data_IF_511297217483
#
_entry.id   IF_511297217483
#
_cell.length_a   1.000
_cell.length_b   1.000
_cell.length_c   1.000
_cell.angle_alpha   90.00
_cell.angle_beta   90.00
_cell.angle_gamma   90.00
#
_symmetry.space_group_name_H-M   'P 1'
#
loop_
_entity.id
_entity.type
_entity.pdbx_description
1 polymer ?
#
# COMPACT_ATOMS: atom_id res chain seq x y z
N UNK A 1 -69.19 8.29 6.67
CA UNK A 1 -68.13 8.15 5.23
C UNK A 1 -68.12 9.24 4.93
N UNK A 2 -66.61 9.34 4.86
CA UNK A 2 -65.58 10.84 5.15
C UNK A 2 -64.95 10.95 3.80
N UNK A 3 -65.17 12.69 4.51
CA UNK A 3 -64.54 14.06 3.60
C UNK A 3 -63.94 14.08 2.05
N UNK A 4 -63.88 14.65 0.87
CA UNK A 4 -64.07 15.90 0.92
C UNK A 4 -63.17 16.90 1.52
N UNK A 5 -62.79 17.44 0.48
CA UNK A 5 -61.34 18.70 0.69
C UNK A 5 -60.56 19.06 -0.11
N UNK A 6 -60.45 19.47 -1.45
CA UNK A 6 -59.51 21.37 -1.22
C UNK A 6 -58.01 20.85 -1.87
N UNK A 7 -57.93 21.38 -2.98
CA UNK A 7 -57.85 22.47 -3.68
C UNK A 7 -57.41 23.55 -3.06
N UNK A 8 -56.69 24.88 -3.62
CA UNK A 8 -56.14 25.62 -2.71
C UNK A 8 -54.70 26.02 -3.13
N UNK A 9 -54.00 26.70 -3.95
CA UNK A 9 -53.43 27.44 -4.18
C UNK A 9 -51.79 27.97 -3.19
N UNK A 10 -51.20 28.44 -3.94
CA UNK A 10 -50.65 29.81 -4.58
C UNK A 10 -49.56 30.15 -3.38
N UNK A 11 -49.14 31.34 -4.02
CA UNK A 11 -47.80 31.94 -3.32
C UNK A 11 -46.98 30.83 -2.68
N UNK A 12 -45.54 31.35 -2.90
CA UNK A 12 -44.59 32.52 -2.97
C UNK A 12 -43.51 32.00 -3.84
N UNK A 13 -43.06 32.65 -3.98
CA UNK A 13 -42.03 33.32 -4.91
C UNK A 13 -41.08 32.95 -6.14
N UNK A 14 -42.01 33.43 -6.98
CA UNK A 14 -41.84 34.31 -8.36
C UNK A 14 -41.51 35.56 -7.22
N UNK A 15 -40.14 35.66 -6.68
CA UNK A 15 -39.56 37.01 -6.96
C UNK A 15 -38.02 36.36 -6.58
N UNK A 16 -37.20 36.71 -8.15
CA UNK A 16 -36.42 37.51 -7.94
C UNK A 16 -35.78 36.94 -9.35
N UNK A 17 -36.55 37.19 -10.38
CA UNK A 17 -35.95 37.79 -11.61
C UNK A 17 -36.05 39.29 -11.83
N UNK A 18 -34.71 40.13 -11.75
CA UNK A 18 -34.71 41.55 -12.26
C UNK A 18 -33.43 42.05 -11.73
N UNK A 19 -32.32 41.75 -11.69
CA UNK A 19 -31.20 42.57 -11.42
C UNK A 19 -30.10 42.33 -12.84
N UNK A 20 -30.36 43.32 -13.80
CA UNK A 20 -29.44 43.97 -14.53
C UNK A 20 -28.02 42.66 -15.12
N UNK A 21 -28.11 42.38 -16.33
CA UNK A 21 -28.15 43.45 -17.35
C UNK A 21 -28.16 44.73 -17.41
N UNK A 22 -27.00 45.03 -17.22
CA UNK A 22 -26.18 45.94 -18.10
C UNK A 22 -24.65 46.82 -18.09
N UNK A 23 -23.76 46.16 -19.08
CA UNK A 23 -22.71 46.79 -19.46
C UNK A 23 -21.68 46.09 -19.72
N UNK A 24 -21.76 45.44 -21.14
CA UNK A 24 -20.74 46.48 -22.14
C UNK A 24 -19.43 45.17 -21.91
N UNK A 25 -19.54 44.54 -23.46
CA UNK A 25 -18.88 44.59 -24.96
C UNK A 25 -17.53 44.36 -25.03
N UNK A 26 -16.93 43.66 -25.89
CA UNK A 26 -15.42 43.69 -26.61
C UNK A 26 -14.96 42.21 -25.62
N UNK A 27 -14.61 41.74 -26.49
CA UNK A 27 -14.53 41.07 -28.08
C UNK A 27 -13.95 39.83 -27.85
N UNK A 28 -13.80 39.28 -29.48
CA UNK A 28 -13.47 37.97 -29.85
C UNK A 28 -11.88 37.34 -30.29
N UNK A 29 -11.86 36.00 -30.02
CA UNK A 29 -11.26 35.01 -31.40
C UNK A 29 -10.86 33.82 -30.78
N UNK A 30 -11.47 33.03 -31.12
CA UNK A 30 -11.27 31.39 -31.29
C UNK A 30 -10.43 31.08 -32.58
N UNK A 31 -9.60 30.49 -32.45
CA UNK A 31 -9.23 29.02 -33.51
C UNK A 31 -8.92 27.85 -32.85
N UNK A 32 -9.98 26.72 -32.42
CA UNK A 32 -10.40 26.04 -33.92
C UNK A 32 -9.32 25.24 -34.04
N UNK A 33 -9.32 24.34 -33.55
CA UNK A 33 -8.65 22.76 -34.14
C UNK A 33 -9.56 21.57 -33.23
N UNK A 34 -10.58 21.08 -33.79
CA UNK A 34 -11.41 20.13 -34.22
C UNK A 34 -10.25 18.26 -34.43
N UNK A 35 -10.92 17.42 -33.46
CA UNK A 35 -10.84 16.11 -34.21
C UNK A 35 -9.56 15.48 -33.50
N UNK A 36 -9.75 14.81 -32.31
CA UNK A 36 -11.07 13.27 -32.36
C UNK A 36 -11.25 13.03 -30.81
N UNK A 37 -12.52 12.90 -30.57
CA UNK A 37 -12.95 12.15 -30.10
C UNK A 37 -11.70 11.45 -29.77
N UNK A 38 -12.16 10.24 -28.26
CA UNK A 38 -13.59 10.66 -27.45
C UNK A 38 -13.35 9.94 -26.17
N UNK A 39 -14.20 10.54 -25.52
CA UNK A 39 -14.93 9.99 -23.85
C UNK A 39 -13.72 9.30 -23.08
N UNK A 40 -13.56 9.59 -21.90
CA UNK A 40 -13.48 9.20 -20.59
C UNK A 40 -13.71 9.98 -19.70
N UNK A 41 -14.88 10.80 -19.10
CA UNK A 41 -15.24 11.55 -18.32
C UNK A 41 -15.25 10.58 -17.22
N UNK A 42 -14.72 11.24 -15.71
CA UNK A 42 -15.35 10.66 -14.84
C UNK A 42 -14.09 9.83 -13.43
N UNK A 43 -13.03 10.21 -13.00
CA UNK A 43 -12.36 10.48 -12.14
C UNK A 43 -11.58 11.73 -11.37
N UNK A 44 -12.46 12.67 -11.70
CA UNK A 44 -11.59 14.04 -10.86
C UNK A 44 -11.70 14.10 -9.89
N UNK A 45 -11.85 13.44 -8.69
CA UNK A 45 -12.25 13.68 -7.81
C UNK A 45 -11.14 12.75 -5.91
N UNK A 46 -9.65 12.98 -6.38
CA UNK A 46 -9.06 12.51 -5.32
C UNK A 46 -7.50 12.72 -5.79
N UNK A 47 -7.58 14.06 -5.38
CA UNK A 47 -5.87 14.76 -5.91
C UNK A 47 -6.09 15.99 -4.99
N UNK A 48 -6.74 15.46 -3.70
CA UNK A 48 -6.40 16.60 -2.34
C UNK A 48 -6.10 15.97 -0.97
N UNK A 49 -5.44 14.73 -1.37
CA UNK A 49 -4.61 14.51 -0.04
C UNK A 49 -3.04 13.62 -0.56
N UNK A 50 -2.36 15.27 -1.17
CA UNK A 50 -0.96 15.21 -2.06
C UNK A 50 -0.29 16.32 -1.27
N UNK A 51 -1.26 16.96 0.03
CA UNK A 51 -0.19 18.05 0.48
C UNK A 51 -0.56 17.69 1.80
N UNK A 52 0.60 16.80 2.95
CA UNK A 52 0.43 17.33 4.21
C UNK A 52 1.94 16.15 4.77
N UNK A 53 2.94 16.05 3.77
CA UNK A 53 4.03 15.63 4.51
C UNK A 53 5.14 15.69 3.97
N UNK A 54 5.31 16.63 2.44
CA UNK A 54 6.73 16.98 2.14
C UNK A 54 6.91 18.20 2.59
N UNK A 55 7.73 18.46 3.51
CA UNK A 55 8.24 19.64 4.19
C UNK A 55 9.13 19.68 5.52
N UNK A 56 9.79 18.90 5.84
CA UNK A 56 11.09 19.07 6.66
C UNK A 56 12.09 18.66 6.85
N UNK A 57 12.65 17.77 6.20
CA UNK A 57 13.96 17.23 5.78
C UNK A 57 14.82 17.15 4.93
N UNK A 58 15.09 18.48 4.33
CA UNK A 58 15.83 18.23 3.15
C UNK A 58 17.36 19.32 3.65
N UNK A 59 17.30 18.80 4.69
CA UNK A 59 18.91 19.93 5.19
C UNK A 59 20.01 18.77 6.06
N UNK A 60 19.97 17.66 5.82
CA UNK A 60 21.00 16.58 6.41
C UNK A 60 21.94 15.77 5.44
N UNK A 61 22.41 15.90 4.39
CA UNK A 61 23.02 15.28 3.11
C UNK A 61 23.76 16.26 2.70
N UNK A 62 24.96 16.66 3.94
CA UNK A 62 26.71 16.93 3.16
C UNK A 62 27.41 16.44 4.21
N UNK A 63 28.15 15.78 3.92
CA UNK A 63 28.95 15.08 4.10
C UNK A 63 29.65 13.96 3.58
N UNK A 64 30.28 13.80 2.68
CA UNK A 64 30.96 13.13 2.27
C UNK A 64 32.50 12.81 2.28
N UNK A 65 32.99 11.25 2.25
CA UNK A 65 34.12 11.68 2.43
C UNK A 65 34.23 9.50 2.33
N UNK A 66 34.48 9.27 1.05
CA UNK A 66 35.41 8.46 0.26
C UNK A 66 36.42 7.89 0.84
N UNK A 67 36.54 6.42 1.12
CA UNK A 67 37.55 5.79 0.12
C UNK A 67 38.57 4.92 1.02
N UNK A 68 39.45 4.01 0.60
CA UNK A 68 39.62 2.54 1.10
C UNK A 68 40.68 1.60 1.25
N UNK A 69 40.50 0.35 1.81
CA UNK A 69 41.51 0.00 1.25
C UNK A 69 41.47 -1.29 1.48
N UNK A 70 41.83 -2.82 0.76
CA UNK A 70 41.74 -4.17 1.11
C UNK A 70 42.52 -5.12 1.46
N UNK A 71 42.38 -6.14 1.95
CA UNK A 71 43.91 -7.26 2.27
C UNK A 71 43.33 -9.14 2.24
N UNK A 72 43.25 -9.14 1.34
CA UNK A 72 43.77 -10.95 1.21
C UNK A 72 43.05 -11.94 2.21
N UNK A 73 43.76 -13.45 1.59
CA UNK A 73 43.25 -14.47 1.73
C UNK A 73 43.63 -15.53 2.44
N UNK A 74 42.84 -16.45 3.19
CA UNK A 74 43.59 -18.00 3.70
C UNK A 74 43.26 -19.31 2.88
N UNK A 75 43.20 -19.73 2.33
CA UNK A 75 42.87 -21.21 2.14
C UNK A 75 43.29 -22.20 2.73
N UNK A 76 42.72 -23.16 2.78
CA UNK A 76 42.80 -24.61 3.38
C UNK A 76 42.20 -25.87 3.11
N UNK A 77 42.86 -26.04 1.42
CA UNK A 77 42.48 -26.93 1.13
C UNK A 77 43.06 -28.45 1.74
N UNK A 78 42.07 -29.44 1.67
CA UNK A 78 42.11 -30.66 2.10
C UNK A 78 41.29 -31.77 1.84
N UNK A 79 41.58 -32.39 0.83
CA UNK A 79 41.12 -33.72 0.50
C UNK A 79 41.50 -34.59 1.35
N UNK A 80 41.54 -36.10 1.36
CA UNK A 80 40.83 -36.95 0.51
C UNK A 80 39.98 -38.23 1.30
N UNK A 81 39.49 -39.11 0.44
CA UNK A 81 38.69 -40.32 0.15
C UNK A 81 38.28 -41.22 1.74
N UNK A 82 37.19 -41.54 1.76
CA UNK A 82 37.08 -43.51 2.28
C UNK A 82 35.80 -44.03 2.17
N UNK A 83 35.60 -44.63 1.98
CA UNK A 83 34.64 -45.89 2.25
C UNK A 83 33.28 -46.07 2.10
N UNK A 84 32.34 -47.02 1.34
CA UNK A 84 31.83 -47.89 1.38
C UNK A 84 30.73 -47.99 3.06
N UNK A 85 29.43 -48.09 2.96
CA UNK A 85 27.92 -48.76 3.08
C UNK A 85 28.49 -49.06 4.72
N UNK A 86 27.34 -48.83 5.20
CA UNK A 86 26.14 -50.12 6.26
C UNK A 86 24.83 -50.09 5.62
N UNK A 87 24.68 -51.56 5.22
CA UNK A 87 22.93 -52.00 5.32
C UNK A 87 22.82 -51.98 7.04
N UNK A 88 21.71 -51.38 7.51
CA UNK A 88 21.45 -51.47 8.89
C UNK A 88 20.18 -51.15 8.38
N UNK A 89 19.27 -52.45 8.25
CA UNK A 89 17.83 -52.73 8.42
C UNK A 89 17.83 -52.52 10.17
N UNK A 90 17.28 -51.45 10.43
CA UNK A 90 16.44 -51.54 12.00
C UNK A 90 15.25 -50.99 12.45
N UNK A 91 13.99 -51.67 12.57
CA UNK A 91 12.76 -50.90 12.89
C UNK A 91 12.91 -49.86 14.14
N UNK A 92 12.34 -48.69 13.68
CA UNK A 92 11.96 -48.07 14.93
C UNK A 92 9.78 -47.84 14.97
N UNK A 93 10.62 -49.27 16.01
CA UNK A 93 9.03 -49.69 16.94
C UNK A 93 9.21 -48.84 17.97
N UNK A 94 8.97 -47.50 18.10
CA UNK A 94 9.09 -46.77 19.48
C UNK A 94 7.99 -45.61 19.22
N UNK A 95 6.40 -46.23 20.10
CA UNK A 95 5.37 -45.42 20.12
C UNK A 95 5.88 -43.92 20.71
N UNK A 96 6.61 -43.50 20.08
CA UNK A 96 6.98 -41.69 21.13
C UNK A 96 5.54 -41.15 21.03
N UNK A 97 4.31 -41.41 21.63
CA UNK A 97 3.53 -40.49 21.95
C UNK A 97 3.88 -39.18 22.61
N UNK A 98 4.10 -38.53 21.73
CA UNK A 98 4.73 -36.84 21.82
C UNK A 98 2.97 -36.45 22.79
N UNK A 99 3.04 -36.53 23.70
CA UNK A 99 2.11 -35.17 24.33
C UNK A 99 2.20 -33.73 23.40
N UNK A 100 0.86 -34.14 23.00
CA UNK A 100 0.63 -32.55 22.53
C UNK A 100 0.94 -31.30 23.32
N UNK A 101 2.76 -30.58 23.09
CA UNK A 101 2.96 -29.68 23.36
C UNK A 101 1.88 -28.48 22.87
N UNK A 102 1.44 -27.80 24.20
CA UNK A 102 0.06 -26.84 24.13
C UNK A 102 0.53 -25.80 23.13
N UNK A 103 -0.18 -25.95 22.24
CA UNK A 103 -0.69 -25.04 20.79
C UNK A 103 -0.36 -23.44 21.65
N UNK A 104 1.17 -22.93 21.35
CA UNK A 104 1.48 -21.53 21.56
C UNK A 104 -0.14 -20.56 21.25
N UNK A 105 -0.73 -20.29 22.48
CA UNK A 105 -1.01 -19.37 22.06
C UNK A 105 -1.35 -17.75 21.31
N UNK A 106 -1.48 -18.23 20.10
CA UNK A 106 -1.38 -17.15 19.04
C UNK A 106 -2.08 -15.85 19.93
N UNK A 107 -1.47 -15.28 20.76
CA UNK A 107 -1.96 -13.76 22.17
C UNK A 107 -1.36 -12.51 21.01
N UNK A 108 -0.39 -13.03 19.75
CA UNK A 108 -0.44 -11.39 18.95
C UNK A 108 -1.86 -11.46 18.14
N UNK A 109 -1.87 -9.81 18.25
CA UNK A 109 -3.07 -9.35 17.43
C UNK A 109 -3.33 -9.54 15.84
N UNK A 110 -4.17 -9.99 15.18
CA UNK A 110 -3.32 -10.45 13.69
C UNK A 110 -3.28 -9.54 12.77
N UNK A 111 -3.93 -8.10 13.23
CA UNK A 111 -2.77 -6.49 13.14
C UNK A 111 -1.63 -6.59 12.90
N UNK A 112 -1.62 -7.02 14.32
CA UNK A 112 0.35 -7.15 14.45
C UNK A 112 1.12 -7.78 13.23
N UNK A 113 0.69 -8.88 13.60
CA UNK A 113 0.99 -9.94 12.32
C UNK A 113 1.01 -9.66 10.67
N UNK A 114 -0.06 -9.16 10.72
CA UNK A 114 -0.04 -8.60 9.12
C UNK A 114 0.68 -7.35 8.98
N UNK A 115 1.05 -6.43 9.50
CA UNK A 115 1.86 -5.64 9.32
C UNK A 115 3.50 -5.98 9.38
N UNK A 116 3.80 -7.01 10.21
CA UNK A 116 5.26 -7.47 10.22
C UNK A 116 5.36 -8.11 9.07
N UNK A 117 4.02 -9.48 8.74
CA UNK A 117 4.41 -9.41 7.48
C UNK A 117 4.49 -8.68 6.00
N UNK A 118 3.76 -7.97 6.44
CA UNK A 118 3.99 -6.53 4.57
C UNK A 118 5.41 -6.23 5.20
N UNK A 119 6.05 -5.89 6.29
CA UNK A 119 7.27 -5.14 6.35
C UNK A 119 8.22 -6.19 6.35
N UNK A 120 8.13 -7.65 6.28
CA UNK A 120 9.07 -8.76 5.99
C UNK A 120 9.01 -8.83 3.99
N UNK A 121 7.42 -8.67 3.36
CA UNK A 121 7.04 -8.84 2.11
C UNK A 121 8.52 -7.81 1.23
N UNK A 122 8.12 -6.47 2.03
CA UNK A 122 8.69 -5.08 1.87
C UNK A 122 10.28 -5.27 1.29
N UNK A 123 10.95 -6.19 2.65
CA UNK A 123 12.64 -5.83 2.85
C UNK A 123 13.00 -7.30 1.70
N UNK A 124 12.29 -8.25 1.77
CA UNK A 124 12.15 -9.05 1.00
C UNK A 124 12.27 -8.81 -0.63
N UNK A 125 11.31 -7.86 -1.14
CA UNK A 125 11.04 -7.30 -2.45
C UNK A 125 12.39 -6.29 -2.78
N UNK A 126 13.05 -5.53 -1.73
CA UNK A 126 14.25 -4.94 -1.68
C UNK A 126 15.66 -5.29 -1.73
N UNK A 127 15.63 -7.09 -1.30
CA UNK A 127 16.58 -8.27 -1.36
C UNK A 127 17.48 -8.03 -3.07
N UNK A 128 15.61 -8.66 -3.91
CA UNK A 128 15.86 -9.07 -4.82
C UNK A 128 16.58 -8.31 -6.09
N UNK A 129 16.34 -7.08 -6.03
CA UNK A 129 15.91 -6.14 -6.98
C UNK A 129 15.44 -5.83 -7.46
N UNK A 130 14.45 -5.84 -7.09
CA UNK A 130 12.60 -5.83 -7.98
C UNK A 130 12.09 -4.50 -7.28
N UNK A 131 12.68 -4.24 -6.33
CA UNK A 131 12.25 -2.66 -6.00
C UNK A 131 13.32 -1.70 -5.86
N UNK A 132 12.38 -0.43 -6.17
CA UNK A 132 13.60 0.76 -6.18
C UNK A 132 13.69 1.25 -4.78
N UNK A 133 14.94 1.77 -4.59
CA UNK A 133 14.83 2.24 -3.08
C UNK A 133 14.30 3.21 -2.60
N UNK A 134 13.65 3.91 -3.47
CA UNK A 134 12.73 5.21 -3.21
C UNK A 134 11.27 4.65 -2.95
N UNK A 135 10.96 3.42 -4.00
CA UNK A 135 9.45 3.22 -3.23
C UNK A 135 9.79 2.13 -2.13
N UNK A 136 10.07 1.63 -2.37
CA UNK A 136 11.03 0.59 -0.63
C UNK A 136 10.63 2.01 0.10
N UNK A 137 11.56 3.16 0.40
CA UNK A 137 11.56 3.95 1.64
C UNK A 137 9.88 4.75 1.50
N UNK A 138 9.11 4.58 0.51
CA UNK A 138 7.88 5.10 0.20
C UNK A 138 6.59 4.10 1.04
N UNK A 139 6.56 2.90 0.71
CA UNK A 139 6.29 1.66 1.32
C UNK A 139 6.65 1.42 2.91
N UNK A 140 7.43 1.55 2.93
CA UNK A 140 7.61 1.96 4.65
C UNK A 140 7.15 2.89 5.43
N UNK A 141 7.31 4.20 4.66
CA UNK A 141 6.16 5.27 5.51
C UNK A 141 5.00 5.08 5.16
N UNK A 142 4.20 4.75 4.09
CA UNK A 142 2.82 3.86 4.45
C UNK A 142 2.94 3.22 5.15
N UNK A 143 3.50 2.12 5.69
CA UNK A 143 3.34 1.53 6.55
C UNK A 143 3.34 1.85 8.29
N UNK A 144 4.41 2.69 8.74
CA UNK A 144 4.42 3.56 9.24
C UNK A 144 3.06 4.88 9.88
N UNK A 145 2.67 5.12 8.77
CA UNK A 145 1.60 6.05 8.39
C UNK A 145 0.01 5.49 9.03
N UNK A 146 0.10 4.24 8.45
CA UNK A 146 -1.08 2.79 9.15
C UNK A 146 -0.95 2.36 10.48
N UNK A 147 -0.09 2.07 10.77
CA UNK A 147 0.60 1.98 12.19
C UNK A 147 0.52 3.19 13.53
N UNK A 148 0.59 4.81 12.93
CA UNK A 148 0.22 5.45 13.59
C UNK A 148 -1.26 5.78 13.50
N UNK A 149 -2.02 5.51 12.68
CA UNK A 149 -2.91 5.60 12.75
C UNK A 149 -3.97 4.85 13.93
N UNK A 150 -3.50 3.61 13.80
CA UNK A 150 -3.92 2.55 14.47
C UNK A 150 -3.91 2.72 16.10
N UNK A 151 -2.69 3.38 16.23
CA UNK A 151 -2.11 3.71 17.32
C UNK A 151 -3.10 5.02 18.12
N UNK A 152 -3.23 5.88 17.45
CA UNK A 152 -4.12 7.14 17.85
C UNK A 152 -5.74 6.39 17.80
N UNK A 153 -6.55 5.13 17.45
CA UNK A 153 -7.49 4.50 17.31
C UNK A 153 -8.26 5.41 16.39
N UNK A 154 -7.90 5.52 15.50
CA UNK A 154 -8.31 6.07 14.05
C UNK A 154 -8.50 5.32 12.84
N UNK A 155 -9.33 3.98 13.19
CA UNK A 155 -9.48 2.89 12.24
C UNK A 155 -9.53 3.11 11.18
N UNK A 156 -10.46 4.03 10.68
CA UNK A 156 -10.89 4.31 9.41
C UNK A 156 -10.06 5.32 8.62
N UNK A 157 -9.06 5.95 8.87
CA UNK A 157 -7.70 6.31 8.41
C UNK A 157 -6.95 5.35 7.85
N UNK A 158 -7.20 4.75 9.03
CA UNK A 158 -5.69 3.47 9.08
C UNK A 158 -5.95 2.25 7.78
N UNK A 159 -7.76 2.32 7.61
CA UNK A 159 -8.40 1.43 6.50
C UNK A 159 -7.60 2.26 5.21
N UNK A 160 -8.12 3.53 5.07
CA UNK A 160 -7.85 4.42 3.75
C UNK A 160 -6.55 4.20 3.25
N UNK A 161 -5.52 4.10 4.18
CA UNK A 161 -3.88 4.41 4.00
C UNK A 161 -3.92 2.84 3.75
N UNK A 162 -3.91 2.07 4.11
CA UNK A 162 -4.27 0.23 3.70
C UNK A 162 -4.31 0.12 2.19
N UNK A 163 -5.61 0.81 2.13
CA UNK A 163 -6.30 1.00 0.53
C UNK A 163 -5.25 1.63 -0.39
N UNK A 164 -4.81 2.86 -0.07
CA UNK A 164 -3.37 3.55 -0.59
C UNK A 164 -2.69 2.66 -0.87
N UNK A 165 -2.05 2.29 0.00
CA UNK A 165 -0.84 1.29 0.16
C UNK A 165 -0.54 0.24 -0.55
N UNK A 166 -2.03 -0.93 -0.88
CA UNK A 166 -2.64 -1.55 -2.24
C UNK A 166 -2.83 -1.46 -3.33
N UNK A 167 -3.12 0.11 -3.70
CA UNK A 167 -3.53 0.62 -4.55
C UNK A 167 -1.90 0.85 -5.57
N UNK A 168 -1.02 1.12 -4.64
CA UNK A 168 0.44 1.47 -4.88
C UNK A 168 0.93 0.45 -5.15
N UNK A 169 0.79 -0.67 -4.51
CA UNK A 169 1.96 -1.97 -5.00
C UNK A 169 0.82 -2.51 -6.49
N UNK A 170 -0.18 -2.37 -6.63
CA UNK A 170 -0.89 -2.83 -7.59
C UNK A 170 0.01 -1.99 -9.02
N UNK A 171 -0.19 -0.77 -8.42
CA UNK A 171 0.66 0.26 -9.31
C UNK A 171 1.62 -0.16 -10.01
N UNK A 172 3.10 -0.70 -9.28
CA UNK A 172 4.11 -1.25 -9.20
C UNK A 172 4.29 -2.15 -9.93
N UNK A 173 3.35 -3.28 -9.51
CA UNK A 173 3.74 -4.44 -10.47
C UNK A 173 3.02 -4.06 -11.75
N UNK A 174 2.16 -3.58 -12.21
CA UNK A 174 0.95 -2.91 -13.23
C UNK A 174 2.48 -2.19 -14.73
N UNK A 175 3.65 -1.55 -13.58
CA UNK A 175 4.36 -0.76 -14.22
C UNK A 175 5.94 -2.08 -14.19
N UNK A 176 5.92 -2.94 -13.91
CA UNK A 176 6.70 -4.10 -13.80
C UNK A 176 7.64 -3.61 -12.92
N UNK A 177 7.30 -2.54 -12.02
CA UNK A 177 8.55 -2.08 -10.80
C UNK A 177 9.21 -2.95 -9.91
N UNK A 178 8.49 -3.84 -9.57
CA UNK A 178 8.59 -5.17 -9.01
C UNK A 178 7.59 -6.64 -9.38
N UNK A 179 7.82 -7.34 -9.86
CA UNK A 179 7.94 -8.46 -10.60
C UNK A 179 7.51 -9.43 -9.95
N UNK A 180 6.85 -11.17 -10.43
CA UNK A 180 6.94 -11.89 -9.99
C UNK A 180 6.39 -12.43 -8.14
N UNK A 181 7.07 -13.33 -7.76
CA UNK A 181 6.73 -13.61 -6.56
C UNK A 181 6.87 -13.01 -5.47
N UNK A 182 7.70 -11.29 -5.41
CA UNK A 182 7.84 -10.40 -4.48
C UNK A 182 6.49 -9.63 -5.04
N UNK A 183 6.10 -8.87 -5.71
CA UNK A 183 5.65 -8.78 -6.20
C UNK A 183 4.26 -8.93 -5.92
N UNK A 184 4.16 -10.33 -5.68
CA UNK A 184 2.64 -11.13 -5.08
C UNK A 184 2.28 -11.10 -4.01
N UNK A 185 3.52 -11.88 -3.49
CA UNK A 185 2.98 -11.87 -1.93
C UNK A 185 3.50 -10.34 -1.23
N UNK A 186 3.86 -8.90 -2.00
CA UNK A 186 3.73 -7.63 -1.40
C UNK A 186 1.89 -7.53 -1.67
N UNK A 187 1.62 -7.83 -2.66
CA UNK A 187 -0.05 -7.64 -2.81
C UNK A 187 -1.11 -8.54 -2.28
N UNK A 188 -0.36 -9.63 -1.91
CA UNK A 188 -1.18 -10.00 -0.62
C UNK A 188 -0.94 -9.67 0.52
N UNK A 189 -0.08 -9.42 1.14
CA UNK A 189 0.11 -8.83 2.44
C UNK A 189 -0.49 -7.75 2.69
N UNK A 190 -0.38 -6.85 1.26
CA UNK A 190 -1.01 -5.25 1.23
C UNK A 190 -2.36 -5.77 1.54
N UNK A 191 -2.80 -6.50 0.83
CA UNK A 191 -5.02 -6.50 0.51
C UNK A 191 -5.11 -7.83 1.95
N UNK A 192 -4.28 -8.51 2.74
CA UNK A 192 -4.87 -8.70 3.82
C UNK A 192 -5.07 -7.83 4.91
N UNK A 193 -4.31 -6.80 5.46
CA UNK A 193 -3.98 -5.55 6.43
C UNK A 193 -5.28 -4.88 5.83
N UNK A 194 -5.23 -4.37 4.73
CA UNK A 194 -6.65 -3.83 4.61
C UNK A 194 -8.27 -4.53 4.36
N UNK A 195 -8.16 -5.99 4.53
CA UNK A 195 -9.59 -6.71 5.07
C UNK A 195 -9.49 -6.81 6.36
N UNK A 196 -7.86 -6.48 7.03
CA UNK A 196 -7.98 -6.80 8.53
C UNK A 196 -9.03 -5.52 9.41
N UNK A 197 -8.11 -4.48 8.30
CA UNK A 197 -8.59 -2.60 8.87
C UNK A 197 -10.31 -2.93 8.67
N UNK A 198 -10.74 -3.23 7.66
CA UNK A 198 -12.36 -3.31 6.87
C UNK A 198 -12.86 -4.06 8.21
N UNK A 199 -12.90 -4.80 9.27
CA UNK A 199 -13.64 -5.54 9.83
C UNK A 199 -13.59 -5.32 10.98
N UNK A 200 -12.15 -4.74 11.47
CA UNK A 200 -12.52 -4.33 12.85
C UNK A 200 -13.06 -2.64 13.22
#
# INVERSE_FOLDING_TARGET
MTAAAAAVADATTERVATARRDRAVAAPHRPSNRHGLAALAGLALVVTVSLFALGSIASRFLATGATPLPDDPAASSTAIVGVASPSSSSSPSASQQSSPSEPPEPTENPLDAAIADLRAAIEGARGGGDLKGKDVNDLFKDVADIERAIADGNVDAAGEKARKLEDRVRGLIDKDEVGGEAGDRLLAAATTLARLLASG
#
